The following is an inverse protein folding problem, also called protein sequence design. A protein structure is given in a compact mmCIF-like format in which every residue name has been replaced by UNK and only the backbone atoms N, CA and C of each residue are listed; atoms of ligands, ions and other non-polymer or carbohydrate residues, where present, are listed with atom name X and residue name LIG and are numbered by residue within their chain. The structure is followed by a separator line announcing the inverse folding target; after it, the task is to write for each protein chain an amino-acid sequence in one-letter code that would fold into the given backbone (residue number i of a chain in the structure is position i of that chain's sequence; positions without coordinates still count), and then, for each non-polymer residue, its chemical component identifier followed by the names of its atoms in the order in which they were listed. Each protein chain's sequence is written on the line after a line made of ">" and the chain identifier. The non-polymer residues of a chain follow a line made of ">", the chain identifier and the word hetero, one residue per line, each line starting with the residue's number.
data_IF_449867492261
#
_entry.id   IF_449867492261
#
_cell.length_a   1.000
_cell.length_b   1.000
_cell.length_c   1.000
_cell.angle_alpha   90.00
_cell.angle_beta   90.00
_cell.angle_gamma   90.00
#
_symmetry.space_group_name_H-M   'P 1'
#
loop_
_entity.id
_entity.type
_entity.pdbx_description
1 polymer ?
#
# COMPACT_ATOMS: atom_id res chain seq x y z
N UNK A 1 8.53 -6.25 -14.99
CA UNK A 1 7.68 -5.46 -14.24
C UNK A 1 8.50 -4.23 -13.39
N UNK A 2 8.68 -3.41 -13.82
CA UNK A 2 9.04 -1.89 -12.63
C UNK A 2 7.56 -1.70 -11.66
N UNK A 3 8.27 -2.35 -10.15
CA UNK A 3 7.17 -2.21 -9.34
C UNK A 3 8.07 -0.80 -7.96
N UNK A 4 7.25 0.19 -7.83
CA UNK A 4 7.62 0.72 -6.95
C UNK A 4 6.97 0.35 -5.42
N UNK A 5 7.62 0.83 -4.56
CA UNK A 5 6.78 1.14 -3.26
C UNK A 5 6.38 2.97 -2.89
N UNK A 6 5.73 3.16 -2.36
CA UNK A 6 5.32 4.48 -1.85
C UNK A 6 4.95 4.44 -0.31
N UNK A 7 6.10 5.02 0.05
CA UNK A 7 5.78 5.46 1.56
C UNK A 7 5.36 6.81 1.68
N UNK A 8 4.44 6.53 2.24
CA UNK A 8 3.33 8.18 2.94
C UNK A 8 3.95 8.31 4.46
N UNK A 9 4.59 9.57 4.78
CA UNK A 9 4.85 10.08 5.72
C UNK A 9 5.61 8.59 6.91
N UNK A 10 6.06 7.88 6.12
CA UNK A 10 7.34 6.78 6.94
C UNK A 10 8.42 7.18 7.07
N UNK A 11 9.14 6.74 7.68
CA UNK A 11 10.43 6.01 7.80
C UNK A 11 10.73 5.36 6.62
N UNK A 12 12.04 5.77 6.00
CA UNK A 12 12.56 4.85 5.08
C UNK A 12 13.23 3.87 5.05
N UNK A 13 13.97 3.86 6.80
CA UNK A 13 14.86 2.82 6.88
C UNK A 13 14.29 1.27 7.25
N UNK A 14 13.23 1.60 7.53
CA UNK A 14 13.15 0.30 8.09
C UNK A 14 12.69 -0.72 6.55
N UNK A 15 11.89 0.51 5.35
CA UNK A 15 11.99 -0.61 4.04
C UNK A 15 13.13 -0.49 3.12
N UNK A 16 14.36 0.50 3.64
CA UNK A 16 15.27 0.26 2.54
C UNK A 16 16.19 -1.14 2.25
N UNK A 17 16.43 -1.97 3.22
CA UNK A 17 16.90 -3.15 2.91
C UNK A 17 15.66 -4.48 2.42
N UNK A 18 14.51 -3.97 2.68
CA UNK A 18 13.49 -4.90 2.41
C UNK A 18 13.62 -4.53 0.55
N UNK A 19 13.59 -2.93 -0.01
CA UNK A 19 13.16 -2.72 -1.51
C UNK A 19 14.63 -3.34 -1.75
N UNK A 20 15.31 -3.17 -1.45
CA UNK A 20 17.21 -3.83 -1.93
C UNK A 20 16.63 -5.42 -2.18
N UNK A 21 16.48 -5.67 -1.54
CA UNK A 21 16.43 -7.36 -1.34
C UNK A 21 15.28 -7.73 -2.46
N UNK A 22 14.03 -7.11 -2.76
CA UNK A 22 13.28 -7.27 -3.45
C UNK A 22 13.69 -6.47 -5.03
N UNK A 23 14.29 -5.59 -5.24
CA UNK A 23 15.25 -5.06 -5.94
C UNK A 23 13.51 -4.15 -6.67
N UNK A 24 13.62 -3.49 -5.50
CA UNK A 24 12.14 -2.75 -5.97
C UNK A 24 12.72 -0.90 -5.72
N UNK A 25 12.32 -0.21 -6.29
CA UNK A 25 12.10 1.34 -6.42
C UNK A 25 11.59 1.26 -5.30
N UNK A 26 12.09 2.25 -4.37
CA UNK A 26 11.51 3.25 -2.87
C UNK A 26 11.44 4.68 -2.95
N UNK A 27 10.08 4.94 -2.70
CA UNK A 27 10.01 6.40 -2.78
C UNK A 27 9.26 6.84 -1.67
N UNK A 28 9.39 8.22 -1.05
CA UNK A 28 8.97 8.88 -0.02
C UNK A 28 7.74 9.78 -0.52
N UNK A 29 6.76 9.94 0.23
CA UNK A 29 5.64 10.61 -0.45
C UNK A 29 5.38 11.43 1.37
N UNK A 30 5.58 12.70 1.09
CA UNK A 30 5.24 13.62 2.45
C UNK A 30 4.34 14.51 2.43
N UNK A 31 3.56 15.46 3.45
CA UNK A 31 2.10 16.47 3.22
C UNK A 31 2.70 17.22 2.54
N UNK A 32 3.67 17.79 1.99
CA UNK A 32 3.67 18.54 1.27
C UNK A 32 3.99 18.02 -0.18
N UNK A 33 4.15 17.14 -0.61
CA UNK A 33 4.38 16.79 -2.01
C UNK A 33 3.49 17.10 -3.10
N UNK A 34 4.17 17.47 -4.22
CA UNK A 34 2.97 17.97 -5.16
C UNK A 34 3.01 16.78 -5.90
N UNK A 35 1.63 16.66 -5.61
CA UNK A 35 0.48 14.90 -6.26
C UNK A 35 0.93 15.02 -7.36
N UNK A 36 0.62 15.75 -8.42
CA UNK A 36 0.56 16.48 -10.13
C UNK A 36 1.59 15.90 -10.67
N UNK A 37 2.70 16.73 -9.27
CA UNK A 37 4.44 15.66 -10.37
C UNK A 37 4.68 14.53 -9.81
N UNK A 38 4.34 14.16 -8.73
CA UNK A 38 4.89 12.60 -8.28
C UNK A 38 4.24 11.94 -9.32
N UNK A 39 2.65 12.01 -9.49
CA UNK A 39 1.87 10.96 -10.54
C UNK A 39 2.53 10.80 -11.56
N UNK A 40 3.14 12.24 -12.18
CA UNK A 40 4.20 11.91 -13.79
C UNK A 40 5.24 11.54 -13.53
N UNK A 41 5.65 10.75 -12.52
CA UNK A 41 6.97 10.77 -12.29
C UNK A 41 6.77 9.26 -11.73
N UNK A 42 5.35 8.41 -12.13
CA UNK A 42 4.87 7.24 -11.70
C UNK A 42 4.69 6.47 -13.34
N UNK A 43 5.18 7.55 -14.41
CA UNK A 43 4.23 6.97 -15.83
C UNK A 43 5.29 5.40 -16.76
N UNK A 44 6.52 5.41 -15.74
CA UNK A 44 7.51 4.29 -16.25
C UNK A 44 6.73 2.97 -15.12
N UNK A 45 6.08 3.15 -14.55
CA UNK A 45 5.97 2.07 -13.37
C UNK A 45 4.72 1.28 -13.88
N UNK A 46 4.49 0.11 -13.24
CA UNK A 46 3.35 -0.87 -14.30
C UNK A 46 2.58 -1.08 -12.77
N UNK A 47 2.98 -0.92 -11.35
CA UNK A 47 2.26 -1.60 -10.45
C UNK A 47 3.41 -0.81 -9.17
N UNK A 48 2.51 0.34 -7.80
CA UNK A 48 3.33 0.35 -7.03
C UNK A 48 2.07 0.22 -6.11
N UNK A 49 3.24 -0.08 -4.62
CA UNK A 49 2.76 -0.70 -3.38
C UNK A 49 3.02 0.87 -2.33
N UNK A 50 0.89 1.74 -2.12
CA UNK A 50 1.37 2.62 -1.29
C UNK A 50 1.08 2.23 0.28
N UNK A 51 2.19 2.47 0.85
CA UNK A 51 2.14 2.22 2.32
C UNK A 51 2.25 3.44 2.82
N UNK A 52 1.00 3.43 3.98
CA UNK A 52 0.47 4.35 4.81
C UNK A 52 0.04 3.96 6.20
N UNK A 53 -0.19 4.80 7.48
CA UNK A 53 -0.64 4.71 8.44
C UNK A 53 -2.16 5.26 8.56
N UNK A 54 -3.41 4.90 8.62
CA UNK A 54 -4.55 4.75 8.71
C UNK A 54 -5.21 5.28 9.48
N UNK A 55 -5.83 6.52 9.76
CA UNK A 55 -6.60 7.18 10.96
C UNK A 55 -5.74 8.91 10.83
N UNK A 56 -4.94 9.08 9.94
CA UNK A 56 -4.21 10.19 9.84
C UNK A 56 -3.92 10.50 8.56
N UNK A 57 -3.60 12.26 7.99
CA UNK A 57 -3.31 12.54 7.10
C UNK A 57 -2.65 11.32 5.97
N UNK A 58 -1.66 10.52 6.36
CA UNK A 58 -1.62 9.50 5.30
C UNK A 58 -2.09 8.70 4.88
N UNK A 59 -3.07 8.54 5.27
CA UNK A 59 -4.11 7.71 4.58
C UNK A 59 -5.21 8.35 4.00
N UNK A 60 -5.49 9.45 4.32
CA UNK A 60 -6.12 10.43 3.01
C UNK A 60 -5.35 11.24 2.16
N UNK A 61 -4.33 11.04 1.79
CA UNK A 61 -2.73 11.37 1.09
C UNK A 61 -2.60 10.05 0.01
N UNK A 62 -2.85 8.92 0.78
CA UNK A 62 -2.86 7.22 0.11
C UNK A 62 -4.22 7.32 -0.84
N UNK A 63 -5.39 7.66 -0.26
CA UNK A 63 -6.86 7.40 -0.96
C UNK A 63 -6.43 8.33 -2.14
N UNK A 64 -6.07 9.37 -2.39
CA UNK A 64 -5.74 10.69 -2.92
C UNK A 64 -5.09 10.06 -4.24
N UNK A 65 -3.81 9.72 -3.86
CA UNK A 65 -2.69 9.10 -4.89
C UNK A 65 -3.33 7.63 -5.30
N UNK A 66 -3.98 6.95 -4.77
CA UNK A 66 -4.66 5.74 -6.06
C UNK A 66 -6.09 6.29 -6.71
N UNK A 67 -6.73 6.95 -6.20
CA UNK A 67 -7.74 7.62 -7.17
C UNK A 67 -6.88 8.06 -8.37
N UNK A 68 -5.90 8.57 -8.29
CA UNK A 68 -5.24 9.91 -9.46
C UNK A 68 -4.56 8.73 -10.41
N UNK A 69 -3.94 7.78 -9.77
CA UNK A 69 -2.87 6.41 -10.42
C UNK A 69 -3.38 6.28 -11.36
N UNK A 70 -2.60 5.71 -12.75
CA UNK A 70 -2.94 5.33 -13.48
C UNK A 70 -2.79 3.63 -13.71
N UNK A 71 -1.54 3.52 -12.64
CA UNK A 71 -0.88 1.93 -12.69
C UNK A 71 -1.99 1.48 -11.67
N UNK A 72 -1.51 0.19 -11.64
CA UNK A 72 -1.95 -0.88 -10.56
C UNK A 72 -1.45 -0.39 -9.32
N UNK A 73 -2.74 -0.52 -8.27
CA UNK A 73 -2.13 0.01 -7.04
C UNK A 73 -2.56 -1.39 -6.12
N UNK A 74 -1.37 -1.10 -5.23
CA UNK A 74 -1.59 -2.39 -4.32
C UNK A 74 -1.49 -1.17 -2.68
N UNK A 75 -2.84 -1.68 -1.87
CA UNK A 75 -2.62 -1.18 -0.45
C UNK A 75 -1.90 -1.88 0.55
N UNK A 76 -0.89 -1.04 1.13
CA UNK A 76 -0.19 -1.69 2.39
C UNK A 76 -0.75 -0.99 3.40
N UNK A 77 -2.03 -0.87 3.90
CA UNK A 77 -2.04 -0.33 5.16
C UNK A 77 -1.80 -0.44 6.51
N UNK A 78 -1.30 0.60 7.49
CA UNK A 78 -1.35 0.02 8.86
C UNK A 78 -2.38 1.27 9.43
N UNK A 79 -2.59 0.31 10.85
CA UNK A 79 -3.76 0.88 11.81
C UNK A 79 -3.56 1.40 13.13
N UNK A 80 -3.60 2.45 13.47
CA UNK A 80 -3.16 3.32 15.14
C UNK A 80 -4.49 2.71 15.61
N UNK A 81 -3.59 2.00 16.35
CA UNK A 81 -4.67 1.01 18.09
C UNK A 81 -4.44 1.57 19.29
N UNK A 82 -3.65 2.49 19.59
CA UNK A 82 -3.52 3.17 20.73
C UNK A 82 -4.29 3.69 21.42
N UNK A 83 -5.86 4.32 21.18
CA UNK A 83 -6.77 4.80 21.69
C UNK A 83 -8.25 4.57 20.49
N UNK A 84 -8.98 4.94 21.31
CA UNK A 84 -10.20 4.87 20.40
C UNK A 84 -10.19 5.92 19.68
N UNK A 85 -10.18 6.93 19.30
CA UNK A 85 -10.16 7.78 18.48
C UNK A 85 -9.28 7.65 16.83
N UNK A 86 -8.29 7.03 17.60
CA UNK A 86 -7.40 6.80 16.28
C UNK A 86 -8.19 5.27 15.65
N UNK A 87 -8.80 4.36 16.31
CA UNK A 87 -9.30 3.47 15.66
C UNK A 87 -10.68 3.69 15.28
N UNK A 88 -10.97 4.59 15.70
CA UNK A 88 -12.70 4.70 14.95
C UNK A 88 -11.86 5.64 13.47
N UNK A 89 -10.85 6.50 13.51
CA UNK A 89 -10.39 7.11 12.69
C UNK A 89 -9.98 5.93 11.59
N UNK A 90 -9.05 5.11 12.20
CA UNK A 90 -8.44 3.85 10.80
C UNK A 90 -9.44 3.44 10.26
N UNK A 91 -10.59 2.95 11.08
CA UNK A 91 -11.70 2.30 10.80
C UNK A 91 -12.60 3.04 9.81
N UNK A 92 -12.97 4.21 10.21
CA UNK A 92 -13.37 4.94 8.56
C UNK A 92 -12.84 5.31 7.49
N UNK A 93 -11.18 5.28 7.46
CA UNK A 93 -10.56 5.41 6.78
C UNK A 93 -10.35 3.35 5.61
N UNK A 94 -10.78 2.86 6.35
CA UNK A 94 -10.57 1.67 5.74
C UNK A 94 -11.85 1.52 5.12
N UNK A 95 -13.25 1.87 6.04
CA UNK A 95 -14.64 1.48 5.04
C UNK A 95 -14.54 2.25 3.60
N UNK A 96 -13.81 3.87 3.94
CA UNK A 96 -13.65 4.62 2.92
C UNK A 96 -12.60 3.73 1.37
N UNK A 97 -11.65 2.97 2.00
CA UNK A 97 -11.07 2.25 0.63
C UNK A 97 -11.67 1.50 0.46
N UNK A 98 -12.50 0.95 1.47
CA UNK A 98 -13.08 -0.42 0.51
C UNK A 98 -14.48 -0.29 0.21
N UNK A 99 -14.88 0.80 -0.38
CA UNK A 99 -16.21 1.47 -0.74
C UNK A 99 -15.51 2.23 -2.33
N UNK A 100 -14.20 2.98 -2.17
CA UNK A 100 -14.01 3.68 -3.47
C UNK A 100 -13.34 2.38 -4.35
N UNK A 101 -13.02 1.34 -3.82
CA UNK A 101 -11.66 0.28 -4.62
C UNK A 101 -11.97 -1.17 -4.08
N UNK A 102 -13.55 -1.31 -4.70
CA UNK A 102 -14.42 -2.65 -4.92
C UNK A 102 -13.13 -3.96 -4.77
N UNK A 103 -12.57 -3.90 -5.92
CA UNK A 103 -11.66 -4.75 -5.63
C UNK A 103 -10.32 -5.02 -5.19
N UNK A 104 -10.49 -4.40 -4.02
CA UNK A 104 -9.16 -4.11 -2.69
C UNK A 104 -8.12 -4.81 -3.04
N UNK A 105 -6.89 -4.60 -3.66
CA UNK A 105 -5.71 -5.48 -3.40
C UNK A 105 -4.98 -4.92 -2.17
N UNK A 106 -4.46 -5.93 -1.42
CA UNK A 106 -3.66 -5.51 -0.31
C UNK A 106 -4.28 -6.07 0.90
N UNK A 107 -3.61 -5.23 1.89
CA UNK A 107 -3.77 -5.90 3.60
C UNK A 107 -3.34 -4.67 4.54
N UNK A 108 -5.02 -4.80 5.75
CA UNK A 108 -5.13 -3.99 6.41
C UNK A 108 -4.22 -4.41 7.83
N UNK A 109 -3.15 -4.09 8.44
CA UNK A 109 -2.71 -5.15 9.58
C UNK A 109 -2.63 -3.04 10.82
N UNK A 110 -2.46 -4.12 11.79
CA UNK A 110 -1.88 -3.29 12.98
C UNK A 110 -0.54 -2.45 12.95
N UNK A 111 -0.15 -1.06 13.27
CA UNK A 111 0.98 -0.64 13.18
C UNK A 111 1.92 -1.40 14.49
N UNK A 112 1.41 -1.78 15.75
CA UNK A 112 1.83 -2.72 16.47
C UNK A 112 2.35 -3.87 16.68
N UNK A 113 1.82 -4.33 15.03
CA UNK A 113 2.55 -5.56 15.17
C UNK A 113 4.55 -5.20 14.81
N UNK A 114 4.93 -6.73 15.29
CA UNK A 114 6.59 -6.25 15.00
C UNK A 114 7.03 -6.19 13.67
N UNK A 115 7.82 -4.94 13.15
CA UNK A 115 8.67 -4.86 12.17
C UNK A 115 8.64 -6.25 11.07
N UNK A 116 9.35 -7.53 11.87
CA UNK A 116 9.61 -8.06 10.98
C UNK A 116 8.22 -8.76 10.09
N UNK A 117 7.42 -8.89 10.97
CA UNK A 117 6.10 -9.28 10.57
C UNK A 117 5.48 -8.44 9.73
N UNK A 118 5.45 -7.52 9.97
CA UNK A 118 4.77 -6.72 8.71
C UNK A 118 5.70 -6.57 7.80
N UNK A 119 6.85 -6.93 7.50
CA UNK A 119 7.85 -7.05 6.30
C UNK A 119 7.38 -8.09 5.62
N UNK A 120 7.01 -9.59 6.72
CA UNK A 120 6.94 -10.71 6.31
C UNK A 120 5.76 -10.47 5.43
N UNK A 121 4.42 -10.07 5.92
CA UNK A 121 3.45 -9.96 5.27
C UNK A 121 3.39 -8.68 3.77
N UNK A 122 4.30 -7.50 3.81
CA UNK A 122 4.46 -6.86 2.61
C UNK A 122 5.16 -7.73 1.88
N UNK A 123 5.98 -9.03 2.05
CA UNK A 123 7.16 -9.91 1.09
C UNK A 123 5.82 -10.68 -0.02
N UNK A 124 5.16 -11.10 1.01
CA UNK A 124 4.14 -12.03 0.95
C UNK A 124 2.90 -11.64 -0.10
N UNK A 125 2.80 -10.18 -0.23
CA UNK A 125 1.66 -9.43 -1.00
C UNK A 125 2.36 -9.22 -2.16
N UNK A 126 2.88 -8.71 -2.32
CA UNK A 126 4.44 -8.68 -3.58
C UNK A 126 4.16 -10.07 -4.15
N UNK A 127 4.50 -11.23 -3.67
CA UNK A 127 4.98 -12.75 -4.09
C UNK A 127 4.15 -13.21 -4.39
N UNK A 128 2.64 -13.27 -4.03
CA UNK A 128 1.23 -13.75 -4.14
C UNK A 128 0.73 -13.61 -5.75
N UNK A 129 1.40 -12.31 -6.17
CA UNK A 129 0.84 -11.25 -7.03
C UNK A 129 1.73 -11.75 -8.75
N UNK A 130 2.62 -12.55 -8.21
CA UNK A 130 3.59 -12.54 -9.23
C UNK A 130 3.49 -14.54 -9.69
N UNK A 131 2.83 -14.88 -9.14
CA UNK A 131 1.92 -16.09 -9.72
C UNK A 131 0.94 -16.29 -10.51
N UNK A 132 1.59 -16.92 -11.74
CA UNK A 132 0.25 -16.65 -12.91
C UNK A 132 -0.66 -17.15 -12.11
N UNK A 133 -2.34 -16.53 -12.48
CA UNK A 133 -3.25 -17.34 -11.48
C UNK A 133 -3.26 -18.92 -12.60
N UNK A 134 -3.08 -19.74 -11.98
CA UNK A 134 -4.00 -20.99 -12.72
C UNK A 134 -4.90 -20.81 -12.61
N UNK A 135 -5.40 -20.77 -14.11
CA UNK A 135 -6.94 -20.77 -14.45
C UNK A 135 -7.49 -21.67 -13.51
N UNK A 136 -8.43 -21.59 -13.08
CA UNK A 136 -9.72 -22.36 -12.46
C UNK A 136 -10.11 -22.88 -13.28
N UNK A 137 -9.82 -23.85 -14.36
CA UNK A 137 -10.17 -24.77 -15.47
C UNK A 137 -11.82 -25.34 -14.51
N UNK A 138 -12.47 -24.53 -14.96
CA UNK A 138 -14.33 -24.74 -14.68
C UNK A 138 -13.99 -26.42 -14.95
N UNK A 139 -14.39 -27.06 -13.29
CA UNK A 139 -15.35 -28.32 -13.47
C UNK A 139 -16.68 -28.22 -13.35
N UNK A 140 -17.29 -28.09 -14.74
CA UNK A 140 -18.54 -28.29 -14.72
C UNK A 140 -18.53 -29.84 -14.64
N UNK A 141 -19.46 -30.15 -12.98
CA UNK A 141 -20.30 -31.54 -12.89
C UNK A 141 -21.43 -31.10 -12.33
#
# INVERSE_FOLDING_TARGET
>A
MRNLIVLVGRDKKDFENFAKDLKLDLRLLDRDTDIPCFLDSLEDFNRIIIVATLGSWQGELMIELALKCKCEVIFYCLTKTKNIHEMIASRIQADEILKIFPNFQGVIISEEMPLEVRMEALRALISSDDEPSKKSDRFHV
#
